data_IF_147876081445
#
_entry.id   IF_147876081445
#
_cell.length_a   1.000
_cell.length_b   1.000
_cell.length_c   1.000
_cell.angle_alpha   90.00
_cell.angle_beta   90.00
_cell.angle_gamma   90.00
#
_symmetry.space_group_name_H-M   'P 1'
#
loop_
_entity.id
_entity.type
_entity.pdbx_description
1 polymer ?
#
# COMPACT_ATOMS: atom_id res chain seq x y z
N UNK A 1 13.24 1.91 -23.33
CA UNK A 1 13.66 2.34 -22.09
C UNK A 1 14.21 1.28 -21.43
N UNK A 2 15.56 1.05 -20.71
CA UNK A 2 16.21 -0.15 -20.40
C UNK A 2 15.61 0.23 -19.47
N UNK A 3 15.38 -0.68 -17.82
CA UNK A 3 15.11 -0.55 -16.70
C UNK A 3 16.68 -0.28 -16.04
N UNK A 4 16.88 0.86 -15.27
CA UNK A 4 17.55 0.88 -14.24
C UNK A 4 18.25 0.42 -13.17
N UNK A 5 18.88 -1.06 -13.73
CA UNK A 5 19.39 -1.98 -12.41
C UNK A 5 20.56 -1.65 -12.24
N UNK A 6 21.00 -0.61 -11.65
CA UNK A 6 22.82 -0.51 -11.47
C UNK A 6 22.66 -1.14 -10.22
N UNK A 7 22.66 -2.64 -10.54
CA UNK A 7 23.22 -3.14 -9.14
C UNK A 7 24.93 -3.34 -9.35
N UNK A 8 25.86 -2.46 -8.78
CA UNK A 8 26.96 -2.28 -8.19
C UNK A 8 27.37 -1.31 -7.59
N UNK A 9 27.25 -1.65 -6.44
CA UNK A 9 28.01 -1.13 -5.92
C UNK A 9 27.76 -1.55 -4.04
N UNK A 10 28.57 -2.00 -3.56
CA UNK A 10 28.83 -2.44 -1.79
C UNK A 10 29.28 -0.82 -1.47
N UNK A 11 27.97 -0.20 -1.23
CA UNK A 11 28.09 1.49 0.09
C UNK A 11 28.00 0.87 1.29
N UNK A 12 28.65 0.91 1.93
CA UNK A 12 28.72 1.41 3.09
C UNK A 12 26.96 1.46 3.29
N UNK A 13 26.48 0.89 4.45
CA UNK A 13 25.09 1.50 5.12
C UNK A 13 25.29 2.91 5.47
N UNK A 14 24.59 3.34 4.89
CA UNK A 14 23.87 5.02 5.05
C UNK A 14 23.35 4.75 6.27
N UNK A 15 23.77 5.32 7.30
CA UNK A 15 23.04 5.60 8.35
C UNK A 15 22.16 6.51 8.23
N UNK A 16 20.77 6.10 8.29
CA UNK A 16 19.46 7.06 8.26
C UNK A 16 20.17 8.53 9.03
N UNK A 17 19.56 9.37 7.55
CA UNK A 17 20.45 11.14 8.48
C UNK A 17 19.20 11.05 9.45
N UNK A 18 19.65 10.76 10.35
CA UNK A 18 18.62 11.26 11.63
C UNK A 18 19.55 12.88 11.82
N UNK A 19 18.26 13.72 11.60
CA UNK A 19 18.52 14.84 11.41
C UNK A 19 18.32 14.83 13.28
N UNK A 20 19.96 14.93 13.96
CA UNK A 20 20.19 14.97 15.42
C UNK A 20 19.18 16.26 16.14
N UNK A 21 19.11 17.08 15.52
CA UNK A 21 18.79 18.79 16.03
C UNK A 21 17.24 18.85 15.34
N UNK A 22 16.78 17.71 14.75
CA UNK A 22 15.08 18.61 14.03
C UNK A 22 15.08 19.42 13.62
N UNK A 23 16.20 19.98 12.68
CA UNK A 23 16.04 21.09 12.13
C UNK A 23 15.17 21.24 10.48
N UNK A 24 15.32 19.82 10.16
CA UNK A 24 15.20 19.26 8.85
C UNK A 24 13.70 19.00 8.90
N UNK A 25 12.82 19.53 8.12
CA UNK A 25 11.25 19.16 7.89
C UNK A 25 11.16 18.62 6.96
N UNK A 26 10.54 16.62 7.03
CA UNK A 26 10.64 16.37 6.00
C UNK A 26 9.04 16.53 5.42
N UNK A 27 8.81 16.19 3.98
CA UNK A 27 7.26 16.75 3.43
C UNK A 27 6.45 14.88 3.34
N UNK A 28 7.25 14.40 2.67
CA UNK A 28 7.26 12.93 2.48
C UNK A 28 8.37 11.77 2.87
N UNK A 29 7.91 10.43 3.28
CA UNK A 29 8.54 9.63 3.36
C UNK A 29 8.59 8.52 2.41
N UNK A 30 9.43 8.04 1.52
CA UNK A 30 9.05 6.93 0.56
C UNK A 30 9.85 5.53 1.57
N UNK A 31 9.41 5.17 1.53
CA UNK A 31 9.20 3.56 2.00
C UNK A 31 8.96 2.59 1.00
N UNK A 32 10.47 1.93 0.73
CA UNK A 32 10.49 0.73 -0.13
C UNK A 32 11.03 -0.27 0.07
N UNK A 33 9.86 -1.17 -0.27
CA UNK A 33 10.40 -2.97 0.13
C UNK A 33 11.32 -3.93 -1.12
N UNK A 34 10.60 -4.89 -1.17
CA UNK A 34 11.29 -6.00 -2.04
C UNK A 34 11.07 -6.29 -3.55
N UNK A 35 10.78 -5.03 -3.92
CA UNK A 35 9.87 -5.01 -5.32
C UNK A 35 10.41 -4.12 -6.36
N UNK A 36 10.02 -4.44 -7.49
CA UNK A 36 10.58 -4.16 -8.68
C UNK A 36 9.93 -3.15 -9.10
N UNK A 37 10.37 -1.78 -9.61
CA UNK A 37 9.84 -0.71 -9.84
C UNK A 37 10.63 0.43 -10.63
N UNK A 38 10.31 1.24 -11.53
CA UNK A 38 10.86 2.33 -12.13
C UNK A 38 10.58 3.97 -11.92
N UNK A 39 11.83 4.38 -11.70
CA UNK A 39 11.79 5.98 -11.72
C UNK A 39 10.82 6.14 -11.03
N UNK A 40 10.03 6.53 -12.67
CA UNK A 40 8.15 7.43 -12.57
C UNK A 40 7.73 7.07 -11.91
N UNK A 41 7.48 5.83 -11.28
CA UNK A 41 6.43 5.36 -10.60
C UNK A 41 6.55 5.69 -8.76
N UNK A 42 8.00 5.66 -8.49
CA UNK A 42 7.58 7.13 -7.22
C UNK A 42 7.39 7.99 -7.47
N UNK A 43 7.91 8.60 -8.57
CA UNK A 43 7.50 10.45 -9.08
C UNK A 43 5.96 10.66 -9.08
N UNK A 44 5.66 9.35 -9.64
CA UNK A 44 3.85 9.44 -9.54
C UNK A 44 3.56 9.07 -8.22
N UNK A 45 3.90 8.27 -7.17
CA UNK A 45 2.83 8.12 -6.13
C UNK A 45 3.40 9.42 -5.43
N UNK A 46 4.67 10.10 -5.36
CA UNK A 46 4.56 11.49 -4.74
C UNK A 46 3.63 12.34 -4.99
N UNK A 47 3.75 12.49 -6.37
CA UNK A 47 3.09 13.18 -6.91
C UNK A 47 1.22 13.39 -6.61
N UNK A 48 0.66 12.23 -6.74
CA UNK A 48 -0.75 12.10 -6.36
C UNK A 48 -0.62 12.15 -4.68
N UNK A 49 0.50 11.57 -4.14
CA UNK A 49 0.33 12.14 -2.81
C UNK A 49 0.38 13.65 -2.29
N UNK A 50 0.73 14.31 -3.18
CA UNK A 50 0.38 15.71 -3.35
C UNK A 50 -0.74 16.28 -3.79
N UNK A 51 -1.40 15.87 -4.66
CA UNK A 51 -2.29 16.40 -5.43
C UNK A 51 -3.58 16.24 -4.93
N UNK A 52 -3.67 14.75 -3.95
CA UNK A 52 -4.69 14.49 -2.79
C UNK A 52 -4.69 14.87 -1.85
N UNK A 53 -3.20 15.23 -1.19
CA UNK A 53 -2.78 15.27 0.48
C UNK A 53 -3.05 14.58 0.76
N UNK A 54 -2.61 13.41 0.20
CA UNK A 54 -2.64 12.10 0.63
C UNK A 54 -1.76 11.97 2.15
N UNK A 55 -2.38 10.82 3.27
CA UNK A 55 -1.07 10.53 4.41
C UNK A 55 -0.62 9.15 4.36
N UNK A 56 -1.23 8.13 3.34
CA UNK A 56 -0.49 7.23 2.65
C UNK A 56 -1.09 6.92 1.19
N UNK A 57 0.41 6.94 0.16
CA UNK A 57 -0.16 6.62 -1.00
C UNK A 57 0.70 5.28 -1.92
N UNK A 58 -0.13 4.22 -1.98
CA UNK A 58 0.76 2.82 -2.07
C UNK A 58 0.01 2.39 -3.86
N UNK A 59 1.44 1.96 -4.69
CA UNK A 59 1.10 1.57 -5.88
C UNK A 59 -0.04 0.23 -5.60
N UNK A 60 -0.37 -0.71 -6.86
CA UNK A 60 -0.91 -2.05 -7.05
C UNK A 60 0.39 -3.09 -7.14
N UNK A 61 0.38 -3.77 -5.49
CA UNK A 61 1.44 -5.17 -5.83
C UNK A 61 0.39 -6.02 -6.64
N UNK A 62 1.27 -6.31 -7.91
CA UNK A 62 0.07 -7.41 -8.42
C UNK A 62 1.53 -8.88 -8.97
N UNK A 63 0.76 -9.91 -9.53
CA UNK A 63 1.38 -11.24 -9.78
C UNK A 63 0.33 -11.64 -10.73
N UNK A 64 0.75 -12.74 -11.62
CA UNK A 64 0.47 -13.97 -12.35
C UNK A 64 0.14 -15.17 -12.14
N UNK A 65 0.19 -15.10 -11.08
CA UNK A 65 0.12 -16.34 -10.17
C UNK A 65 -1.51 -17.12 -9.88
N UNK A 66 -1.39 -18.18 -10.90
CA UNK A 66 -2.85 -19.04 -11.00
C UNK A 66 -2.64 -19.84 -10.49
N UNK A 67 -3.03 -21.08 -9.20
CA UNK A 67 -2.96 -21.62 -8.63
C UNK A 67 -3.69 -22.98 -9.64
N UNK A 68 -4.59 -22.82 -10.30
CA UNK A 68 -5.40 -23.54 -11.85
C UNK A 68 -4.30 -23.79 -12.95
N UNK A 69 -3.17 -22.99 -13.23
CA UNK A 69 -2.57 -22.72 -14.25
C UNK A 69 -3.35 -22.29 -15.52
N UNK A 70 -4.48 -21.87 -15.56
CA UNK A 70 -5.58 -21.65 -16.40
C UNK A 70 -5.47 -20.52 -17.65
N UNK A 71 -4.75 -19.16 -16.63
CA UNK A 71 -4.43 -17.94 -17.47
C UNK A 71 -3.09 -17.51 -16.61
N UNK A 72 -2.18 -17.83 -16.95
CA UNK A 72 -0.44 -17.42 -16.55
C UNK A 72 -0.37 -16.01 -17.36
N UNK A 73 -1.51 -15.52 -17.91
CA UNK A 73 -1.29 -13.82 -18.49
C UNK A 73 -2.49 -13.11 -17.61
N UNK A 74 -3.01 -13.41 -16.71
CA UNK A 74 -4.24 -12.88 -16.22
C UNK A 74 -3.45 -11.90 -15.00
N UNK A 75 -3.53 -10.37 -14.68
CA UNK A 75 -2.89 -10.29 -13.55
C UNK A 75 -3.70 -10.09 -12.25
N UNK A 76 -3.40 -10.56 -11.51
CA UNK A 76 -4.00 -10.74 -10.15
C UNK A 76 -3.40 -9.84 -9.02
N UNK A 77 -4.01 -9.12 -7.87
CA UNK A 77 -3.59 -8.69 -6.95
C UNK A 77 -2.92 -9.67 -5.85
N UNK A 78 -2.05 -9.38 -5.18
CA UNK A 78 -1.11 -10.22 -4.91
C UNK A 78 -1.53 -9.70 -2.83
N UNK A 79 -1.56 -8.75 -2.70
CA UNK A 79 -1.04 -8.25 -1.11
C UNK A 79 -2.21 -8.13 -0.23
N UNK A 80 -3.35 -9.64 -0.16
CA UNK A 80 -4.17 -9.34 0.58
C UNK A 80 -4.56 -9.45 1.97
N UNK A 81 -3.43 -9.69 2.16
CA UNK A 81 -2.94 -9.66 4.19
C UNK A 81 -3.22 -8.30 4.38
N UNK A 82 -2.49 -7.22 3.71
CA UNK A 82 -2.48 -6.32 4.45
C UNK A 82 -3.33 -4.97 4.06
N UNK A 83 -3.52 -5.11 2.62
CA UNK A 83 -4.56 -4.38 1.61
C UNK A 83 -6.33 -3.88 2.63
N UNK A 84 -6.79 -3.33 2.39
CA UNK A 84 -8.30 -3.29 3.00
C UNK A 84 -8.77 -1.94 2.30
N UNK A 85 -10.65 -1.99 1.77
CA UNK A 85 -10.93 -1.05 0.78
C UNK A 85 -11.59 -0.40 1.88
N UNK A 86 -12.27 0.66 1.45
CA UNK A 86 -12.57 2.02 2.50
C UNK A 86 -14.06 1.27 3.45
N UNK A 87 -14.10 0.07 3.14
CA UNK A 87 -15.43 -0.57 4.11
C UNK A 87 -14.29 -1.37 4.94
N UNK A 88 -13.20 -1.74 5.16
CA UNK A 88 -12.50 -2.57 5.88
C UNK A 88 -12.72 -4.07 5.53
N UNK A 89 -12.81 -4.12 4.73
CA UNK A 89 -12.99 -5.61 3.89
C UNK A 89 -11.79 -6.13 3.32
N UNK A 90 -10.85 -6.87 3.59
CA UNK A 90 -9.68 -7.37 2.64
C UNK A 90 -9.79 -7.34 0.86
N UNK A 91 -8.94 -6.86 0.17
CA UNK A 91 -8.53 -6.65 -1.03
C UNK A 91 -8.60 -7.91 -2.00
N UNK A 92 -9.53 -8.16 -2.94
CA UNK A 92 -9.36 -9.57 -3.55
C UNK A 92 -8.19 -9.52 -4.55
N UNK A 93 -7.99 -10.90 -4.86
CA UNK A 93 -7.08 -11.34 -6.29
C UNK A 93 -7.57 -10.86 -8.01
N UNK A 94 -9.08 -10.73 -7.89
CA UNK A 94 -9.38 -10.50 -8.61
C UNK A 94 -9.42 -8.89 -8.87
N UNK A 95 -9.11 -8.01 -10.00
CA UNK A 95 -8.98 -6.33 -9.96
C UNK A 95 -10.37 -6.40 -10.78
N UNK A 96 -10.89 -6.80 -11.17
CA UNK A 96 -12.49 -6.15 -11.28
C UNK A 96 -13.34 -5.96 -10.36
N UNK A 97 -13.19 -6.80 -8.98
CA UNK A 97 -13.97 -7.00 -7.83
C UNK A 97 -12.78 -6.86 -6.72
N UNK A 98 -12.17 -6.55 -6.96
CA UNK A 98 -10.57 -6.10 -5.61
C UNK A 98 -11.23 -5.64 -4.95
N UNK A 99 -11.91 -4.76 -4.74
CA UNK A 99 -12.32 -3.75 -3.86
C UNK A 99 -14.31 -3.91 -3.32
N UNK A 100 -14.91 -3.88 -2.74
CA UNK A 100 -16.11 -3.52 -2.46
C UNK A 100 -16.60 -2.75 -2.28
N UNK A 101 -16.20 -1.51 -2.46
CA UNK A 101 -17.28 0.00 -2.71
C UNK A 101 -17.08 0.10 -4.24
N UNK A 102 -18.24 0.61 -4.42
CA UNK A 102 -18.71 0.92 -6.08
C UNK A 102 -17.80 2.33 -6.55
N UNK A 103 -17.34 3.22 -5.63
CA UNK A 103 -16.81 4.47 -6.09
C UNK A 103 -15.06 3.81 -6.48
N UNK A 104 -14.93 2.89 -5.43
CA UNK A 104 -13.32 2.48 -5.84
C UNK A 104 -12.89 1.36 -7.09
N UNK A 105 -14.37 0.42 -7.15
CA UNK A 105 -14.12 -0.09 -8.29
C UNK A 105 -14.64 0.30 -9.43
N UNK A 106 -14.87 1.38 -9.91
CA UNK A 106 -15.52 2.24 -11.10
C UNK A 106 -14.19 3.47 -11.21
N UNK A 107 -13.18 3.66 -10.49
CA UNK A 107 -11.65 4.38 -10.03
C UNK A 107 -11.36 3.23 -10.60
N UNK A 108 -11.41 2.04 -9.91
CA UNK A 108 -10.11 0.88 -10.66
C UNK A 108 -10.17 0.71 -11.86
N UNK A 109 -11.77 0.18 -12.44
CA UNK A 109 -11.41 0.22 -13.91
C UNK A 109 -11.25 1.31 -14.86
N UNK A 110 -11.16 2.75 -14.50
CA UNK A 110 -10.60 3.82 -14.99
C UNK A 110 -8.99 3.96 -14.64
N UNK A 111 -8.44 3.29 -13.90
CA UNK A 111 -6.85 3.53 -13.34
C UNK A 111 -7.23 4.64 -12.27
N UNK A 112 -8.00 5.08 -12.17
CA UNK A 112 -7.71 6.52 -11.44
C UNK A 112 -7.81 5.99 -9.62
N UNK A 113 -6.69 6.89 -9.43
CA UNK A 113 -6.79 6.49 -8.04
C UNK A 113 -7.73 6.95 -6.58
N UNK A 114 -7.74 6.07 -5.82
CA UNK A 114 -8.93 5.90 -4.67
C UNK A 114 -8.43 5.69 -3.29
N UNK A 115 -9.63 5.99 -2.74
CA UNK A 115 -9.18 6.23 -1.14
C UNK A 115 -9.76 4.29 -0.71
N UNK A 116 -8.60 4.45 0.13
CA UNK A 116 -8.82 2.69 1.16
C UNK A 116 -8.85 2.77 2.37
N UNK A 117 -8.67 1.69 3.01
CA UNK A 117 -8.49 1.82 4.39
C UNK A 117 -7.23 1.56 4.92
N UNK A 118 -6.27 0.53 4.24
CA UNK A 118 -4.95 0.22 4.14
C UNK A 118 -4.46 0.05 2.62
N UNK A 119 -3.28 0.32 2.25
CA UNK A 119 -2.92 0.09 1.57
C UNK A 119 -0.84 -0.01 1.80
N UNK A 120 -0.16 -0.90 1.32
CA UNK A 120 1.05 -1.18 1.49
C UNK A 120 2.15 -1.54 0.31
N UNK A 121 1.68 -2.38 -0.24
CA UNK A 121 2.54 -3.21 -1.55
C UNK A 121 3.54 -2.56 -2.09
N UNK A 122 4.50 -2.88 -1.17
CA UNK A 122 5.85 -2.43 -1.33
C UNK A 122 6.16 -1.66 -1.25
N UNK A 123 5.40 -0.71 -1.73
CA UNK A 123 6.26 1.35 -1.90
C UNK A 123 5.05 2.15 -1.13
N UNK A 124 5.20 2.74 0.10
CA UNK A 124 4.66 3.64 0.52
C UNK A 124 4.58 5.10 0.15
N UNK A 125 4.24 6.14 -0.01
CA UNK A 125 4.46 7.58 0.21
C UNK A 125 3.66 7.53 1.49
N UNK A 126 4.20 8.37 2.58
CA UNK A 126 3.95 8.68 3.62
C UNK A 126 4.14 9.78 4.39
N UNK A 127 2.71 10.34 5.25
CA UNK A 127 3.26 11.81 6.10
C UNK A 127 4.17 11.43 6.88
N UNK A 128 4.85 12.21 7.39
CA UNK A 128 5.77 11.97 8.33
C UNK A 128 5.07 12.71 9.52
N UNK A 129 4.39 13.23 9.53
CA UNK A 129 4.12 14.13 10.90
C UNK A 129 3.53 13.43 11.59
N UNK A 130 2.86 11.75 11.45
CA UNK A 130 2.64 10.76 12.77
C UNK A 130 3.41 10.53 13.45
N UNK A 131 5.15 10.51 12.70
CA UNK A 131 6.33 9.78 13.07
C UNK A 131 7.18 11.58 14.01
N UNK A 132 6.34 12.58 13.80
CA UNK A 132 7.42 13.68 14.99
C UNK A 132 6.77 13.77 16.06
N UNK A 133 7.37 14.21 16.91
CA UNK A 133 6.62 14.91 18.35
C UNK A 133 5.83 15.79 18.15
N UNK A 134 4.68 15.42 18.77
CA UNK A 134 4.20 14.65 20.02
C UNK A 134 4.15 13.33 19.86
N UNK A 135 3.77 13.15 18.71
CA UNK A 135 3.19 11.31 18.29
C UNK A 135 4.29 10.54 18.22
N UNK A 136 5.34 10.52 17.90
CA UNK A 136 5.96 9.77 17.72
C UNK A 136 5.71 7.98 17.66
N UNK A 137 5.08 8.48 16.46
CA UNK A 137 4.06 6.89 15.91
C UNK A 137 5.87 6.03 15.62
N UNK A 138 5.38 4.81 15.95
CA UNK A 138 6.35 3.71 15.76
C UNK A 138 6.44 2.23 14.76
N UNK A 139 6.66 1.75 14.13
CA UNK A 139 6.07 0.40 13.83
C UNK A 139 6.07 -0.41 15.12
N UNK A 140 5.16 -1.35 15.33
CA UNK A 140 4.94 -1.84 16.93
C UNK A 140 4.61 -3.67 16.27
N UNK A 141 4.04 -4.28 17.44
CA UNK A 141 3.49 -5.48 17.34
C UNK A 141 2.08 -5.04 17.73
N UNK A 142 1.16 -6.30 17.71
CA UNK A 142 -0.27 -6.05 18.19
C UNK A 142 -0.24 -5.79 19.34
N UNK A 143 -1.57 -5.26 20.13
CA UNK A 143 -1.43 -5.21 21.56
C UNK A 143 -2.41 -6.05 22.40
N UNK A 144 -1.91 -7.48 22.27
CA UNK A 144 -2.36 -8.92 22.81
C UNK A 144 -3.32 -8.45 23.91
N UNK A 145 -3.09 -7.60 25.34
CA UNK A 145 -4.17 -7.51 26.09
C UNK A 145 -5.87 -7.09 25.19
N UNK A 146 -5.28 -6.27 24.62
CA UNK A 146 -6.80 -5.38 24.02
C UNK A 146 -7.11 -5.83 22.99
N UNK A 147 -7.14 -6.91 22.33
CA UNK A 147 -7.63 -7.96 21.59
C UNK A 147 -7.83 -7.74 20.30
N UNK A 148 -5.88 -6.60 19.74
CA UNK A 148 -6.14 -6.31 18.47
C UNK A 148 -5.40 -7.41 18.32
N UNK A 149 -5.43 -7.30 16.25
CA UNK A 149 -5.44 -8.67 15.68
C UNK A 149 -3.88 -8.50 15.78
N UNK A 150 -3.46 -9.97 15.98
CA UNK A 150 -2.21 -10.19 15.22
C UNK A 150 -1.92 -9.97 13.60
N UNK A 151 -1.59 -8.71 13.19
CA UNK A 151 -1.37 -8.17 11.57
C UNK A 151 -0.04 -7.96 11.44
N UNK A 152 0.35 -7.67 10.16
CA UNK A 152 1.04 -7.15 9.43
C UNK A 152 1.98 -5.96 9.86
N UNK A 153 2.74 -5.62 10.57
CA UNK A 153 3.39 -3.99 11.18
C UNK A 153 2.46 -2.93 9.90
N UNK A 154 3.01 -3.51 8.53
CA UNK A 154 2.26 -2.28 7.88
C UNK A 154 0.57 -2.20 8.03
N UNK A 155 -0.10 -3.33 8.49
CA UNK A 155 -1.49 -3.00 8.42
C UNK A 155 -1.99 -2.60 9.93
N UNK A 156 -0.98 -2.61 10.79
CA UNK A 156 -0.96 -1.65 12.23
C UNK A 156 -1.13 -0.25 12.01
N UNK A 157 0.57 0.00 11.29
CA UNK A 157 0.40 1.56 10.92
C UNK A 157 -0.56 2.68 10.35
N UNK A 158 -1.42 1.26 9.55
CA UNK A 158 -2.38 2.00 8.55
C UNK A 158 -3.59 2.48 9.88
N UNK A 159 -3.89 1.57 10.80
CA UNK A 159 -4.70 1.62 11.86
C UNK A 159 -4.48 2.38 13.07
N UNK A 160 -2.94 2.95 12.44
CA UNK A 160 -2.49 3.59 13.77
C UNK A 160 -2.41 5.06 13.27
N UNK A 161 -2.33 5.38 11.58
CA UNK A 161 -2.67 6.42 11.19
C UNK A 161 -3.79 7.13 11.11
N UNK A 162 -4.90 5.88 10.55
CA UNK A 162 -6.57 6.48 11.02
C UNK A 162 -6.69 6.74 12.40
N UNK A 163 -6.27 6.09 13.55
CA UNK A 163 -6.59 6.54 14.97
C UNK A 163 -5.94 8.17 15.51
N UNK A 164 -4.81 8.33 14.71
CA UNK A 164 -4.64 9.75 14.80
C UNK A 164 -5.24 10.46 14.12
N UNK A 165 -6.02 10.37 12.68
CA UNK A 165 -6.60 11.36 11.72
C UNK A 165 -6.29 11.35 10.35
N UNK A 166 -5.25 10.89 10.64
CA UNK A 166 -4.47 10.53 9.64
C UNK A 166 -4.82 9.96 7.95
N UNK A 167 -6.20 10.15 7.95
CA UNK A 167 -7.65 8.72 7.29
C UNK A 167 -6.95 9.25 5.51
N UNK A 168 -6.24 9.88 4.90
CA UNK A 168 -6.28 10.17 3.26
C UNK A 168 -5.49 9.17 3.03
N UNK A 169 -5.85 7.90 2.82
CA UNK A 169 -5.05 6.59 2.46
C UNK A 169 -5.61 6.17 0.89
N UNK A 170 -4.47 6.00 -0.17
CA UNK A 170 -4.89 6.34 -1.20
C UNK A 170 -4.43 5.28 -2.29
N UNK A 171 -4.98 4.49 -3.05
CA UNK A 171 -4.14 3.54 -3.89
C UNK A 171 -3.71 4.19 -5.47
N UNK A 172 -2.64 4.35 -6.17
CA UNK A 172 -2.53 4.38 -7.56
C UNK A 172 -2.66 3.44 -8.45
N UNK A 173 -3.45 2.81 -9.10
CA UNK A 173 -3.77 1.96 -10.25
C UNK A 173 -2.53 1.73 -11.18
N UNK A 174 -2.32 2.88 -11.77
CA UNK A 174 -1.71 3.51 -12.67
C UNK A 174 0.13 3.15 -12.54
N UNK A 175 0.48 2.88 -11.11
CA UNK A 175 1.29 2.35 -10.55
C UNK A 175 1.14 1.03 -10.26
N UNK A 176 1.95 0.30 -10.76
CA UNK A 176 1.57 -1.14 -10.51
C UNK A 176 3.23 -1.98 -10.81
N UNK A 177 3.46 -2.70 -9.31
CA UNK A 177 4.62 -3.33 -8.97
C UNK A 177 4.36 -4.85 -9.08
N UNK A 178 6.10 -5.42 -8.62
CA UNK A 178 5.95 -7.25 -8.36
C UNK A 178 7.20 -7.21 -8.07
N UNK A 179 7.74 -8.56 -7.74
CA UNK A 179 8.51 -9.12 -6.71
C UNK A 179 9.65 -9.58 -7.37
N UNK A 180 8.97 -9.82 -8.86
CA UNK A 180 10.42 -10.88 -9.89
C UNK A 180 10.85 -9.80 -10.98
N UNK A 181 11.83 -10.18 -11.78
CA UNK A 181 12.09 -9.29 -12.83
C UNK A 181 11.10 -9.74 -14.20
N UNK A 182 10.72 -10.96 -14.24
CA UNK A 182 9.71 -11.73 -14.97
C UNK A 182 8.42 -10.88 -15.12
N UNK A 183 7.84 -10.95 -13.92
CA UNK A 183 6.39 -10.29 -13.52
C UNK A 183 6.51 -8.77 -13.76
N UNK A 184 7.29 -8.35 -13.41
CA UNK A 184 7.60 -6.66 -13.68
C UNK A 184 7.62 -6.70 -15.15
N UNK A 185 8.58 -7.39 -15.81
CA UNK A 185 8.52 -7.06 -17.34
C UNK A 185 7.60 -7.51 -18.02
N UNK A 186 6.44 -8.31 -17.70
CA UNK A 186 5.48 -8.73 -18.11
C UNK A 186 4.41 -7.49 -17.63
N UNK A 187 4.47 -6.50 -16.53
CA UNK A 187 3.64 -5.41 -16.35
C UNK A 187 4.14 -4.43 -17.12
N UNK A 188 5.31 -4.66 -17.45
CA UNK A 188 5.78 -3.51 -18.48
C UNK A 188 5.00 -3.25 -19.90
N UNK A 189 4.75 -4.38 -20.26
CA UNK A 189 3.88 -4.65 -21.61
C UNK A 189 2.53 -3.95 -21.29
N UNK A 190 2.19 -4.28 -19.78
CA UNK A 190 0.38 -3.24 -19.97
C UNK A 190 0.75 -1.96 -19.79
N UNK A 191 1.79 -1.13 -19.46
CA UNK A 191 2.31 0.09 -19.31
C UNK A 191 2.17 0.80 -20.85
N UNK A 192 2.73 0.10 -21.72
CA UNK A 192 3.05 0.27 -23.43
C UNK A 192 1.87 0.03 -23.89
N UNK A 193 0.14 0.10 -23.03
CA UNK A 193 -0.72 -0.09 -23.83
C UNK A 193 -1.92 1.05 -23.08
N UNK A 194 -1.62 1.66 -22.14
CA UNK A 194 -2.02 2.42 -21.02
C UNK A 194 -1.64 3.90 -21.74
N UNK A 195 -3.21 4.56 -21.91
CA UNK A 195 -2.39 6.22 -22.18
C UNK A 195 -2.33 6.98 -21.22
N UNK A 196 -1.33 8.00 -21.44
CA UNK A 196 -0.77 8.96 -20.52
C UNK A 196 -2.26 9.54 -19.84
N UNK A 197 -3.22 9.59 -19.96
CA UNK A 197 -4.34 10.13 -18.99
C UNK A 197 -4.52 9.12 -18.00
N UNK A 198 -4.37 7.69 -18.11
CA UNK A 198 -4.52 7.11 -17.36
C UNK A 198 -3.52 6.44 -16.19
N UNK A 199 -2.19 7.05 -16.85
CA UNK A 199 -0.74 6.81 -15.88
C UNK A 199 -0.93 8.16 -15.05
N UNK A 200 -1.64 9.45 -15.30
CA UNK A 200 -1.80 10.61 -15.06
C UNK A 200 -2.54 10.89 -14.46
N UNK A 201 -4.01 10.46 -14.04
CA UNK A 201 -5.01 10.99 -13.62
C UNK A 201 -5.01 11.91 -12.38
N UNK A 202 -5.30 13.32 -12.34
CA UNK A 202 -5.30 14.17 -11.40
C UNK A 202 -7.12 14.25 -10.40
N UNK A 203 -7.58 13.53 -11.02
CA UNK A 203 -9.25 13.83 -10.73
C UNK A 203 -9.30 13.72 -8.91
N UNK A 204 -9.90 15.00 -8.92
CA UNK A 204 -9.67 14.82 -6.88
C UNK A 204 -10.75 13.54 -6.79
N UNK A 205 -10.32 13.34 -5.20
CA UNK A 205 -11.08 11.93 -4.90
C UNK A 205 -11.74 12.80 -3.72
N UNK A 206 -13.28 12.36 -3.32
CA UNK A 206 -13.84 13.19 -2.46
C UNK A 206 -13.54 12.17 -1.02
N UNK A 207 -12.83 12.30 -0.60
CA UNK A 207 -12.38 11.15 0.86
C UNK A 207 -13.86 10.93 1.17
N UNK A 208 -13.89 10.39 1.97
CA UNK A 208 -15.04 9.76 3.20
C UNK A 208 -14.55 9.16 4.11
N UNK A 209 -15.46 8.83 5.56
CA UNK A 209 -15.12 8.58 6.64
C UNK A 209 -14.82 6.93 6.45
N UNK A 210 -13.98 6.64 6.95
CA UNK A 210 -13.58 4.85 7.00
C UNK A 210 -14.40 3.95 8.00
N UNK A 211 -14.38 2.79 8.03
CA UNK A 211 -14.62 2.21 8.58
C UNK A 211 -14.82 1.92 10.06
N UNK A 212 -15.80 1.34 10.88
CA UNK A 212 -15.67 1.40 12.50
C UNK A 212 -14.51 0.04 12.59
N UNK A 213 -14.97 -0.65 11.79
CA UNK A 213 -14.36 -2.20 11.75
C UNK A 213 -13.17 -2.88 10.51
N UNK A 214 -12.57 -3.46 10.91
CA UNK A 214 -11.40 -3.95 9.56
C UNK A 214 -11.15 -5.41 9.94
N UNK A 215 -11.55 -6.42 8.56
CA UNK A 215 -11.18 -7.37 8.36
C UNK A 215 -9.88 -7.76 9.16
N UNK A 216 -9.59 -8.79 9.19
CA UNK A 216 -7.73 -9.30 9.91
C UNK A 216 -7.81 -11.10 9.48
N UNK A 217 -7.07 -11.14 9.33
CA UNK A 217 -6.38 -13.03 9.30
C UNK A 217 -5.20 -13.06 10.36
N UNK A 218 -5.82 -13.14 11.52
CA UNK A 218 -4.97 -13.02 12.68
C UNK A 218 -3.52 -14.24 12.64
N UNK A 219 -2.63 -13.85 12.50
CA UNK A 219 -1.32 -14.77 12.95
C UNK A 219 -1.43 -15.57 14.52
N UNK A 220 -2.25 -16.33 14.90
CA UNK A 220 -2.31 -17.58 15.90
C UNK A 220 -0.94 -17.99 16.38
N UNK A 221 -0.69 -18.27 15.29
CA UNK A 221 0.74 -19.25 15.77
C UNK A 221 2.03 -18.97 15.00
N UNK A 222 3.23 -19.17 15.22
CA UNK A 222 4.48 -19.33 13.75
C UNK A 222 4.28 -20.02 12.75
N UNK A 223 3.47 -18.93 11.71
CA UNK A 223 3.26 -19.52 10.70
C UNK A 223 4.37 -17.86 9.65
N UNK A 224 5.16 -18.49 8.22
CA UNK A 224 6.40 -18.62 7.99
C UNK A 224 5.62 -17.93 6.18
N UNK A 225 4.64 -18.44 6.06
CA UNK A 225 4.09 -18.61 4.78
C UNK A 225 3.09 -17.49 4.69
N UNK A 226 1.85 -18.02 5.39
CA UNK A 226 0.10 -17.33 5.18
C UNK A 226 -0.14 -17.19 6.60
N UNK A 227 -1.11 -15.96 6.62
CA UNK A 227 -1.38 -15.66 7.82
C UNK A 227 -2.86 -16.54 8.08
N UNK A 228 -3.55 -17.39 9.73
CA UNK A 228 -4.77 -18.00 9.07
C UNK A 228 -5.88 -17.64 8.36
N UNK A 229 -6.55 -18.76 7.70
CA UNK A 229 -7.50 -19.21 6.91
C UNK A 229 -8.87 -18.25 7.24
N UNK A 230 -9.20 -17.89 8.71
CA UNK A 230 -10.28 -17.14 9.17
C UNK A 230 -10.04 -16.44 9.16
N UNK A 231 -10.77 -15.05 8.96
CA UNK A 231 -10.77 -14.03 9.33
C UNK A 231 -11.99 -13.37 10.52
N UNK A 232 -11.22 -11.90 11.55
CA UNK A 232 -11.87 -11.83 12.36
C UNK A 232 -11.89 -10.03 11.93
N UNK A 233 -13.30 -9.36 12.32
CA UNK A 233 -13.80 -7.82 12.72
C UNK A 233 -12.82 -7.54 14.09
N UNK A 234 -12.25 -6.23 13.69
CA UNK A 234 -11.70 -5.88 14.92
C UNK A 234 -12.26 -4.16 14.48
N UNK A 235 -12.82 -3.64 15.50
CA UNK A 235 -12.77 -2.65 15.64
C UNK A 235 -11.33 -2.12 16.55
N UNK A 236 -10.62 -1.54 15.43
CA UNK A 236 -9.45 -0.83 15.20
C UNK A 236 -9.40 0.49 16.15
N UNK A 237 -10.61 1.75 16.38
CA UNK A 237 -10.12 2.92 16.62
C UNK A 237 -10.85 2.83 18.21
N UNK A 238 -11.50 1.58 18.78
CA UNK A 238 -11.54 1.75 20.44
C UNK A 238 -10.45 1.24 20.90
N UNK A 239 -9.30 0.54 19.98
CA UNK A 239 -7.71 0.24 20.74
C UNK A 239 -7.19 1.09 21.29
N UNK A 240 -6.38 1.38 22.80
CA UNK A 240 -6.46 1.62 23.03
C UNK A 240 -4.42 1.93 22.68
#
# INVERSE_FOLDING_TARGET
MKPFYDLYQKTSHFSIYSDSNQKNKFDKIVFINDVMFCRNDILELILQSYIHGADITCPLDLDFYDETGKNPDEKRFRDTWVARDINGNAFKKTLDKMVSDERGTERMKKYQPFQVQCCWNGIAILNPRPFEAPTNLQFRRSKVPSNECAASECSLLCNDFWRLGYNKVVVVPGVQVAYDTKEFSQLEKYYSNMTRDQIFDTTPIKFQEGPEFVECSPLTKYNFRDPEKFTVSIDYLAQP
#
